data_IF_893345145394
#
_entry.id   IF_893345145394
#
_cell.length_a   1.000
_cell.length_b   1.000
_cell.length_c   1.000
_cell.angle_alpha   90.00
_cell.angle_beta   90.00
_cell.angle_gamma   90.00
#
_symmetry.space_group_name_H-M   'P 1'
#
loop_
_entity.id
_entity.type
_entity.pdbx_description
1 polymer ?
#
# COMPACT_ATOMS: atom_id res chain seq x y z
N UNK A 1 5.87 -0.04 -14.24
CA UNK A 1 4.98 -0.10 -13.43
C UNK A 1 3.79 -0.49 -13.61
N UNK A 2 2.74 0.18 -14.96
CA UNK A 2 1.87 -0.55 -15.44
C UNK A 2 1.81 -1.98 -15.68
N UNK A 3 0.78 -2.48 -15.11
CA UNK A 3 0.31 -3.98 -15.75
C UNK A 3 0.27 -4.65 -14.46
N UNK A 4 0.55 -6.62 -14.55
CA UNK A 4 0.73 -7.02 -13.47
C UNK A 4 1.36 -7.27 -12.17
N UNK A 5 0.86 -6.28 -10.99
CA UNK A 5 1.68 -6.56 -10.05
C UNK A 5 0.88 -6.30 -8.62
N UNK A 6 1.29 -6.42 -7.66
CA UNK A 6 0.23 -6.09 -6.63
C UNK A 6 -0.42 -6.93 -6.43
N UNK A 7 -1.74 -6.12 -5.61
CA UNK A 7 -2.90 -7.23 -5.47
C UNK A 7 -3.82 -7.85 -6.41
N UNK A 8 -3.35 -7.99 -7.66
CA UNK A 8 -4.05 -8.38 -8.75
C UNK A 8 -3.19 -9.67 -8.92
N UNK A 9 -2.05 -9.86 -8.53
CA UNK A 9 -1.48 -10.81 -9.03
C UNK A 9 -1.97 -12.03 -7.79
N UNK A 10 -1.87 -11.24 -6.21
CA UNK A 10 -2.41 -12.25 -5.27
C UNK A 10 -3.68 -12.84 -5.48
N UNK A 11 -4.29 -12.20 -5.74
CA UNK A 11 -6.32 -12.75 -6.48
C UNK A 11 -5.80 -13.66 -7.77
N UNK A 12 -4.83 -13.72 -8.49
CA UNK A 12 -5.08 -14.41 -9.92
C UNK A 12 -4.45 -15.71 -9.64
N UNK A 13 -5.33 -16.48 -10.67
CA UNK A 13 -4.77 -18.18 -10.12
C UNK A 13 -3.73 -18.46 -10.56
N UNK A 14 -3.52 -18.10 -11.69
CA UNK A 14 -1.52 -18.35 -12.31
C UNK A 14 -0.88 -17.61 -11.11
N UNK A 15 -0.97 -17.58 -9.81
CA UNK A 15 -0.23 -16.99 -9.16
C UNK A 15 -0.20 -17.15 -7.78
N UNK A 16 -1.49 -17.94 -7.59
CA UNK A 16 -2.46 -18.26 -6.19
C UNK A 16 -1.05 -19.38 -5.46
N UNK A 17 -0.02 -20.33 -6.34
CA UNK A 17 0.72 -20.95 -5.45
C UNK A 17 1.93 -20.81 -4.25
N UNK A 18 2.16 -19.38 -5.36
CA UNK A 18 3.17 -18.66 -4.64
C UNK A 18 2.52 -17.84 -3.66
N UNK A 19 1.47 -17.37 -3.69
CA UNK A 19 0.93 -15.99 -2.74
C UNK A 19 0.51 -17.26 -1.28
N UNK A 20 -0.03 -18.50 -1.56
CA UNK A 20 -0.12 -19.54 -0.58
C UNK A 20 1.79 -19.58 0.29
N UNK A 21 2.77 -19.86 -0.34
CA UNK A 21 3.81 -19.96 0.07
C UNK A 21 4.28 -18.73 0.92
N UNK A 22 4.10 -17.56 0.77
CA UNK A 22 4.02 -16.39 1.11
C UNK A 22 2.52 -16.40 2.64
N UNK A 23 1.81 -16.82 2.75
CA UNK A 23 0.57 -16.90 3.36
C UNK A 23 1.14 -18.11 4.83
N UNK A 24 1.81 -19.21 4.09
CA UNK A 24 2.35 -20.23 4.97
C UNK A 24 3.38 -19.71 5.94
N UNK A 25 4.59 -18.72 5.18
CA UNK A 25 5.57 -18.02 5.85
C UNK A 25 5.27 -16.82 6.95
N UNK A 26 4.10 -16.53 6.21
CA UNK A 26 3.40 -15.53 7.51
C UNK A 26 3.23 -16.27 8.62
N UNK A 27 2.13 -16.86 8.65
CA UNK A 27 1.52 -18.04 9.57
C UNK A 27 2.88 -17.88 10.75
N UNK A 28 3.68 -19.26 9.34
CA UNK A 28 5.00 -19.58 10.65
C UNK A 28 5.20 -18.28 11.62
N UNK A 29 5.84 -17.05 11.16
CA UNK A 29 6.49 -15.91 11.91
C UNK A 29 5.46 -15.69 12.73
N UNK A 30 4.46 -15.96 12.55
CA UNK A 30 3.57 -15.42 13.75
C UNK A 30 2.84 -16.69 14.64
N UNK A 31 2.70 -17.62 14.05
CA UNK A 31 1.94 -18.24 15.23
C UNK A 31 3.22 -19.35 15.61
N UNK A 32 4.12 -19.77 14.62
CA UNK A 32 4.99 -21.03 15.15
C UNK A 32 6.18 -19.98 15.91
N UNK A 33 7.26 -19.18 15.61
CA UNK A 33 8.36 -17.76 16.40
C UNK A 33 7.56 -17.13 17.09
N UNK A 34 6.16 -17.15 17.12
CA UNK A 34 5.70 -15.98 18.26
C UNK A 34 6.09 -14.29 17.91
N UNK A 35 6.17 -13.71 16.87
CA UNK A 35 6.44 -12.54 16.41
C UNK A 35 4.97 -12.08 15.66
N UNK A 36 4.12 -11.91 17.03
CA UNK A 36 3.12 -11.50 16.91
C UNK A 36 2.83 -9.81 16.36
N UNK A 37 3.95 -9.10 16.65
CA UNK A 37 3.96 -7.72 15.88
C UNK A 37 4.24 -7.29 14.88
N UNK A 38 4.69 -8.38 13.88
CA UNK A 38 4.77 -8.96 12.49
C UNK A 38 3.67 -8.10 11.87
N UNK A 39 3.37 -7.25 11.11
CA UNK A 39 1.97 -7.16 10.03
C UNK A 39 2.16 -7.36 8.74
N UNK A 40 0.91 -7.32 7.71
CA UNK A 40 0.98 -7.42 6.86
C UNK A 40 0.37 -6.51 6.02
N UNK A 41 1.30 -5.77 5.05
CA UNK A 41 1.42 -4.64 3.88
C UNK A 41 0.75 -5.15 2.27
N UNK A 42 -0.51 -4.62 2.24
CA UNK A 42 -0.36 -5.33 0.81
C UNK A 42 -0.71 -4.05 -0.36
N UNK A 43 0.39 -4.39 -1.05
CA UNK A 43 1.06 -3.12 -2.38
C UNK A 43 -0.37 -2.96 -3.06
N UNK A 44 0.06 -2.08 -3.93
CA UNK A 44 -1.06 -1.93 -5.74
C UNK A 44 -2.10 -2.29 -5.52
N UNK A 45 -2.87 -2.08 -4.34
CA UNK A 45 -4.61 -2.15 -4.58
C UNK A 45 -5.27 -1.52 -5.60
N UNK A 46 -5.76 -1.41 -6.64
CA UNK A 46 -6.12 -1.09 -7.42
C UNK A 46 -7.81 -0.21 -7.11
N UNK A 47 -8.55 -1.07 -6.89
CA UNK A 47 -10.02 -1.38 -6.01
C UNK A 47 -10.28 -1.59 -5.04
N UNK A 48 -11.17 -0.90 -4.72
CA UNK A 48 -11.85 -1.25 -3.08
C UNK A 48 -12.16 -2.70 -3.46
N UNK A 49 -12.82 -3.88 -4.22
CA UNK A 49 -12.96 -4.84 -4.55
C UNK A 49 -12.43 -5.60 -4.97
N UNK A 50 -11.10 -5.06 -5.29
CA UNK A 50 -9.39 -6.01 -5.16
C UNK A 50 -9.32 -6.03 -4.06
N UNK A 51 -8.72 -4.97 -3.38
CA UNK A 51 -8.58 -4.58 -1.25
C UNK A 51 -9.83 -6.04 -0.92
N UNK A 52 -10.56 -6.11 -0.79
CA UNK A 52 -11.32 -7.10 -0.55
C UNK A 52 -11.54 -8.46 -0.54
N UNK A 53 -10.74 -8.95 -1.82
CA UNK A 53 -10.38 -10.13 -2.30
C UNK A 53 -9.16 -10.37 -1.98
N UNK A 54 -8.80 -9.19 -1.96
CA UNK A 54 -7.38 -10.11 -1.02
C UNK A 54 -7.33 -10.01 0.14
N UNK A 55 -8.26 -9.77 1.07
CA UNK A 55 -8.66 -9.73 2.45
C UNK A 55 -9.16 -10.94 2.75
N UNK A 56 -10.04 -11.55 1.91
CA UNK A 56 -10.87 -12.66 2.14
C UNK A 56 -9.90 -13.92 1.57
N UNK A 57 -8.78 -13.43 0.88
CA UNK A 57 -8.21 -14.58 0.64
C UNK A 57 -6.74 -14.69 1.48
N UNK A 58 -6.58 -13.39 2.45
CA UNK A 58 -5.32 -14.10 3.43
C UNK A 58 -6.11 -14.56 4.46
N UNK A 59 -7.71 -14.38 4.88
CA UNK A 59 -8.47 -15.10 5.97
C UNK A 59 -8.85 -16.54 5.77
N UNK A 60 -8.49 -16.99 4.15
CA UNK A 60 -9.32 -18.11 3.77
C UNK A 60 -7.42 -19.58 4.31
N UNK A 61 -6.38 -18.77 3.89
CA UNK A 61 -4.91 -19.34 4.72
C UNK A 61 -4.80 -18.72 6.17
N UNK A 62 -5.70 -18.45 6.49
CA UNK A 62 -5.82 -18.37 8.79
C UNK A 62 -4.81 -17.19 8.54
N UNK A 63 -4.96 -16.20 8.06
CA UNK A 63 -4.39 -14.96 8.06
C UNK A 63 -5.29 -14.09 8.22
N UNK A 64 -6.12 -14.17 9.11
CA UNK A 64 -7.59 -12.80 9.31
C UNK A 64 -7.32 -12.07 10.23
N UNK A 65 -7.68 -11.05 9.51
CA UNK A 65 -7.93 -9.44 10.46
C UNK A 65 -7.90 -9.32 12.03
N UNK A 66 -7.47 -8.75 12.61
CA UNK A 66 -7.87 -8.67 14.27
C UNK A 66 -7.66 -9.75 14.83
N UNK A 67 -7.18 -11.22 14.15
CA UNK A 67 -6.58 -12.47 15.17
C UNK A 67 -5.37 -12.16 15.60
N UNK A 68 -5.05 -12.30 16.59
CA UNK A 68 -3.93 -12.58 16.97
C UNK A 68 -3.02 -10.93 16.79
N UNK A 69 -4.10 -10.01 16.98
CA UNK A 69 -3.77 -8.66 16.99
C UNK A 69 -3.09 -8.68 15.02
N UNK A 70 -3.39 -9.51 14.31
CA UNK A 70 -3.30 -9.00 13.06
C UNK A 70 -3.56 -7.82 12.62
N UNK A 71 -3.21 -7.06 11.93
CA UNK A 71 -3.31 -5.88 10.92
C UNK A 71 -2.79 -5.95 9.71
N UNK A 72 -4.31 -5.10 9.13
CA UNK A 72 -3.74 -5.08 7.14
C UNK A 72 -3.46 -4.08 6.77
N UNK A 73 -2.51 -3.67 6.53
CA UNK A 73 -2.28 -2.40 5.94
C UNK A 73 -2.51 -2.66 4.36
N UNK A 74 -2.38 -1.43 4.04
CA UNK A 74 -2.39 -0.93 2.51
C UNK A 74 -1.41 -0.32 2.28
N UNK A 75 -0.77 -0.22 1.19
CA UNK A 75 0.01 1.10 0.33
C UNK A 75 -0.97 1.87 -0.01
N UNK A 76 -0.91 3.29 0.15
CA UNK A 76 -1.59 4.27 -0.39
C UNK A 76 -0.82 4.83 -1.75
N UNK A 77 -0.25 3.97 -3.03
CA UNK A 77 0.44 4.63 -3.78
C UNK A 77 0.32 4.81 -5.27
N UNK A 78 -1.76 4.79 -5.35
CA UNK A 78 -2.25 4.91 -6.24
C UNK A 78 -3.08 5.67 -6.31
N UNK A 79 -3.69 7.22 -7.49
CA UNK A 79 -4.44 7.99 -7.50
C UNK A 79 -5.68 7.32 -6.52
N UNK A 80 -6.42 6.41 -6.84
CA UNK A 80 -7.38 5.67 -6.77
C UNK A 80 -7.54 5.88 -5.45
N UNK A 81 -6.69 5.84 -4.81
CA UNK A 81 -6.61 5.35 -3.11
C UNK A 81 -6.48 6.42 -2.11
N UNK A 82 -6.02 7.25 -2.98
CA UNK A 82 -6.69 8.85 -2.62
C UNK A 82 -8.10 8.88 -2.13
N UNK A 83 -8.41 9.20 -3.39
CA UNK A 83 -9.96 9.70 -4.11
C UNK A 83 -10.89 8.96 -3.27
N UNK A 84 -10.56 7.78 -3.13
CA UNK A 84 -11.26 6.60 -2.41
C UNK A 84 -10.76 6.16 -0.72
N UNK A 85 -10.01 7.40 -0.24
CA UNK A 85 -9.44 6.99 0.94
C UNK A 85 -10.19 6.26 2.40
N UNK A 86 -11.49 6.79 2.20
CA UNK A 86 -12.14 6.10 3.49
C UNK A 86 -13.28 4.72 2.99
N UNK A 87 -13.13 4.46 1.69
CA UNK A 87 -14.01 3.03 1.68
C UNK A 87 -12.72 2.24 1.35
N UNK A 88 -11.77 2.42 0.92
CA UNK A 88 -10.07 1.62 1.66
C UNK A 88 -10.15 1.41 2.79
N UNK A 89 -10.06 2.22 3.70
CA UNK A 89 -9.78 2.02 5.35
C UNK A 89 -10.67 1.88 6.00
N UNK A 90 -12.41 1.76 5.03
CA UNK A 90 -13.12 0.24 6.20
C UNK A 90 -12.83 -1.05 6.00
N UNK A 91 -11.86 -1.53 5.40
CA UNK A 91 -11.59 -2.64 4.56
C UNK A 91 -10.13 -2.88 5.33
N UNK A 92 -8.94 -2.06 5.39
CA UNK A 92 -7.66 -1.80 5.95
C UNK A 92 -7.38 -1.31 7.33
N UNK A 93 -6.83 -1.95 8.06
CA UNK A 93 -6.46 -1.21 9.51
C UNK A 93 -5.76 0.29 9.10
N UNK A 94 -5.11 0.27 7.92
CA UNK A 94 -4.40 1.50 7.91
C UNK A 94 -3.74 1.91 6.59
N UNK A 95 -2.98 2.86 6.20
CA UNK A 95 -2.20 3.20 5.11
C UNK A 95 -0.84 3.44 5.46
N UNK A 96 0.39 2.73 4.29
CA UNK A 96 1.57 3.11 4.45
C UNK A 96 1.61 3.61 3.01
N UNK A 97 2.14 5.13 3.02
CA UNK A 97 2.18 6.24 1.57
C UNK A 97 3.15 5.78 1.44
N UNK A 98 3.45 4.98 -0.39
CA UNK A 98 4.27 4.94 -1.18
C UNK A 98 4.51 6.24 -2.01
N UNK A 99 5.21 7.30 -1.68
CA UNK A 99 4.64 8.68 -1.95
C UNK A 99 5.34 8.49 -3.35
N UNK A 100 6.44 7.58 -3.55
CA UNK A 100 7.92 7.25 -5.37
C UNK A 100 6.50 7.03 -6.08
N UNK A 101 6.12 5.86 -6.00
CA UNK A 101 4.68 5.44 -7.24
C UNK A 101 3.54 6.57 -6.97
N UNK A 102 3.13 6.83 -6.13
CA UNK A 102 2.01 7.92 -5.97
C UNK A 102 1.94 9.10 -7.10
N UNK A 103 3.27 9.49 -6.59
CA UNK A 103 4.13 10.84 -7.71
C UNK A 103 4.07 10.32 -8.74
N UNK A 104 4.98 9.11 -9.25
CA UNK A 104 4.82 8.58 -10.72
C UNK A 104 4.09 8.39 -11.51
N UNK A 105 2.91 8.06 -10.57
CA UNK A 105 1.38 7.59 -11.38
C UNK A 105 0.25 9.17 -11.52
N UNK A 106 0.47 10.06 -10.21
CA UNK A 106 -0.24 10.99 -10.64
C UNK A 106 0.48 12.15 -11.38
N UNK A 107 1.81 12.55 -12.06
CA UNK A 107 2.29 13.00 -13.11
C UNK A 107 2.11 12.17 -14.18
N UNK A 108 2.13 11.01 -14.05
CA UNK A 108 2.23 9.83 -15.42
C UNK A 108 3.09 10.04 -16.24
N UNK A 109 4.59 9.87 -15.15
CA UNK A 109 6.12 9.53 -15.62
C UNK A 109 6.47 8.71 -14.82
N UNK A 110 7.20 8.20 -16.01
CA UNK A 110 8.48 7.27 -15.13
C UNK A 110 9.48 7.59 -14.65
N UNK A 111 9.82 7.34 -13.05
CA UNK A 111 10.88 8.30 -12.51
C UNK A 111 12.19 7.54 -12.75
N UNK A 112 12.40 6.53 -13.54
CA UNK A 112 14.16 5.39 -13.83
C UNK A 112 13.72 6.29 -15.15
N UNK A 113 13.49 7.23 -16.54
CA UNK A 113 13.18 7.02 -17.38
C UNK A 113 14.39 8.58 -17.58
N UNK A 114 15.20 8.70 -18.19
CA UNK A 114 16.58 9.50 -17.92
C UNK A 114 16.09 10.82 -18.63
N UNK A 115 14.64 10.74 -19.62
CA UNK A 115 14.13 11.74 -20.05
C UNK A 115 13.26 12.66 -19.79
N UNK A 116 12.41 12.07 -18.19
CA UNK A 116 11.95 12.63 -17.45
C UNK A 116 11.53 12.89 -16.14
N UNK A 117 12.54 12.04 -15.69
CA UNK A 117 13.21 11.62 -14.18
C UNK A 117 12.97 13.05 -13.89
N UNK A 118 13.67 14.32 -14.35
CA UNK A 118 13.89 15.80 -13.60
C UNK A 118 12.20 16.61 -13.61
N UNK A 119 11.36 16.24 -14.03
CA UNK A 119 10.11 16.37 -13.87
C UNK A 119 9.76 15.31 -12.25
N UNK A 120 10.31 14.54 -12.03
CA UNK A 120 9.22 13.88 -11.10
C UNK A 120 9.51 14.85 -9.73
N UNK A 121 8.65 15.29 -9.03
CA UNK A 121 8.42 16.01 -7.78
C UNK A 121 7.46 15.52 -6.71
N UNK A 122 7.90 15.23 -5.83
CA UNK A 122 6.82 14.45 -4.70
C UNK A 122 6.13 15.93 -3.78
N UNK A 123 6.79 16.98 -4.62
CA UNK A 123 6.05 18.32 -3.65
C UNK A 123 4.71 19.22 -5.02
N UNK A 124 5.09 18.30 -6.20
CA UNK A 124 3.63 19.28 -7.31
C UNK A 124 2.51 18.76 -6.25
N UNK A 125 1.66 19.84 -6.66
CA UNK A 125 0.32 20.22 -5.50
C UNK A 125 -0.99 19.25 -5.89
N UNK A 126 -0.38 18.44 -7.30
CA UNK A 126 -1.32 17.54 -7.44
C UNK A 126 -0.98 16.06 -6.49
N UNK A 127 0.27 16.14 -6.42
CA UNK A 127 0.86 14.86 -4.90
C UNK A 127 0.22 14.99 -4.00
N UNK A 128 0.87 16.06 -3.18
CA UNK A 128 0.32 16.78 -2.08
C UNK A 128 -1.06 16.68 -1.55
N UNK A 129 -1.91 17.22 -2.69
CA UNK A 129 -3.68 17.25 -2.64
C UNK A 129 -3.82 15.36 -2.28
N UNK A 130 -3.21 14.70 -2.96
CA UNK A 130 -3.59 13.29 -2.93
C UNK A 130 -3.11 12.70 -1.56
N UNK A 131 -2.06 13.19 -1.23
CA UNK A 131 -1.30 13.26 0.56
C UNK A 131 -2.16 13.51 1.32
N UNK A 132 -2.66 15.20 1.50
CA UNK A 132 -3.52 15.33 2.15
C UNK A 132 -5.46 14.71 2.19
N UNK A 133 -5.78 14.15 1.06
CA UNK A 133 -6.74 13.33 1.15
C UNK A 133 -6.37 11.89 1.95
N UNK A 134 -5.75 11.45 1.54
CA UNK A 134 -5.37 9.74 2.45
C UNK A 134 -5.22 10.27 3.82
N UNK A 135 -4.37 11.31 4.22
CA UNK A 135 -3.92 11.63 5.81
C UNK A 135 -5.47 12.05 6.30
N UNK A 136 -5.68 13.07 5.75
CA UNK A 136 -7.09 13.55 6.64
C UNK A 136 -8.04 12.29 6.72
N UNK A 137 -8.40 11.48 5.46
CA UNK A 137 -9.43 10.23 5.77
C UNK A 137 -8.90 9.39 6.91
N UNK A 138 -7.94 8.91 7.13
CA UNK A 138 -7.25 8.18 8.02
C UNK A 138 -6.96 8.85 9.17
N UNK A 139 -6.73 9.60 9.73
CA UNK A 139 -7.19 11.24 10.81
C UNK A 139 -8.36 10.85 11.12
N UNK A 140 -9.64 11.22 9.98
CA UNK A 140 -10.87 10.61 10.51
C UNK A 140 -11.50 9.72 10.97
N UNK A 141 -11.11 8.91 10.10
CA UNK A 141 -11.52 7.40 10.61
C UNK A 141 -10.31 6.74 12.09
N UNK A 142 -10.03 7.78 12.32
CA UNK A 142 -8.83 7.14 13.41
C UNK A 142 -7.91 5.82 13.61
N UNK A 143 -7.72 5.70 11.65
CA UNK A 143 -6.76 4.85 11.22
C UNK A 143 -5.22 4.91 11.45
N UNK A 144 -4.32 3.95 11.49
CA UNK A 144 -2.86 4.44 11.17
C UNK A 144 -2.66 4.67 9.89
N UNK A 145 -1.23 5.92 9.84
CA UNK A 145 -1.32 6.16 8.46
C UNK A 145 0.34 6.69 8.65
N UNK A 146 1.08 5.61 7.59
CA UNK A 146 2.24 6.42 7.63
C UNK A 146 3.37 6.68 6.33
N UNK A 147 4.48 7.10 6.32
CA UNK A 147 4.96 7.27 4.54
C UNK A 147 5.80 6.42 4.75
N UNK A 148 5.90 6.13 3.35
CA UNK A 148 6.94 5.65 3.38
C UNK A 148 8.07 5.74 2.07
N UNK A 149 8.90 5.96 1.67
CA UNK A 149 9.53 6.89 0.45
C UNK A 149 10.88 7.76 0.30
N UNK A 150 11.54 8.27 -0.24
CA UNK A 150 12.73 8.74 -0.68
C UNK A 150 12.45 10.42 -0.59
N UNK A 151 11.19 10.60 0.48
CA UNK A 151 11.05 12.11 0.61
C UNK A 151 11.98 12.76 0.96
N UNK A 152 11.88 14.61 0.68
CA UNK A 152 13.27 15.07 1.38
C UNK A 152 13.68 14.95 2.35
N UNK A 153 14.78 14.38 2.69
CA UNK A 153 15.57 14.97 4.15
C UNK A 153 15.93 16.20 4.23
N UNK A 154 16.29 16.22 5.49
CA UNK A 154 16.80 17.51 5.66
C UNK A 154 17.69 17.99 5.39
N UNK A 155 18.17 17.33 4.36
CA UNK A 155 19.82 17.67 3.17
C UNK A 155 19.72 18.53 1.95
N UNK A 156 18.66 18.66 1.78
CA UNK A 156 18.06 19.10 0.46
C UNK A 156 17.98 20.32 -0.03
N UNK A 157 17.66 21.13 1.26
CA UNK A 157 17.74 22.38 1.68
C UNK A 157 18.77 23.17 1.10
N UNK A 158 19.67 23.13 0.69
CA UNK A 158 20.92 23.70 0.55
C UNK A 158 21.12 23.57 -0.78
N UNK A 159 20.94 23.46 -2.02
CA UNK A 159 22.06 23.78 -3.19
C UNK A 159 21.09 24.83 -4.04
#
# INVERSE_FOLDING_TARGET
>A
MLGFRGASRYIAQSFRDCFEMECRAMKKVREEMGLTNVQLMVPFVRTVGEGQAVVDLLAEHGLKQGENELKLIMMCEIPSNALLAEQFLEIFDGFSIGSNDLTQLTLGLDRDSGLVANLFDERDPAVTMLLSMAISAANKMGKYIGICGQGPGPSSATR
#
